data_IF_486764135179
#
_entry.id   IF_486764135179
#
_cell.length_a   1.000
_cell.length_b   1.000
_cell.length_c   1.000
_cell.angle_alpha   90.00
_cell.angle_beta   90.00
_cell.angle_gamma   90.00
#
_symmetry.space_group_name_H-M   'P 1'
#
loop_
_entity.id
_entity.type
_entity.pdbx_description
1 polymer ?
#
# COMPACT_ATOMS: atom_id res chain seq x y z
N UNK A 1 5.18 8.92 19.60
CA UNK A 1 6.20 10.12 19.25
C UNK A 1 5.42 11.47 20.25
N UNK A 2 6.85 13.07 19.61
CA UNK A 2 6.26 13.93 20.24
C UNK A 2 5.78 15.18 18.92
N UNK A 3 4.80 16.17 19.45
CA UNK A 3 5.09 17.12 18.29
C UNK A 3 5.95 18.35 18.74
N UNK A 4 6.85 18.53 17.64
CA UNK A 4 7.96 19.03 17.75
C UNK A 4 7.64 20.29 16.48
N UNK A 5 8.00 21.57 16.68
CA UNK A 5 8.29 22.80 15.55
C UNK A 5 8.82 22.03 14.30
N UNK A 6 8.58 22.56 13.63
CA UNK A 6 8.94 22.56 11.77
C UNK A 6 10.69 22.11 11.84
N UNK A 7 11.03 23.11 11.95
CA UNK A 7 12.71 23.35 12.25
C UNK A 7 13.48 22.31 13.25
N UNK A 8 12.99 22.22 13.96
CA UNK A 8 13.68 20.85 14.84
C UNK A 8 13.29 19.88 14.35
N UNK A 9 12.23 18.99 13.64
CA UNK A 9 11.80 18.38 12.37
C UNK A 9 13.02 17.96 11.57
N UNK A 10 13.12 19.80 10.43
CA UNK A 10 14.41 19.90 9.86
C UNK A 10 15.87 19.16 10.35
N UNK A 11 15.75 19.73 11.49
CA UNK A 11 17.23 19.58 11.87
C UNK A 11 17.61 18.21 12.14
N UNK A 12 16.47 17.18 12.99
CA UNK A 12 17.31 15.50 13.22
C UNK A 12 16.86 15.07 11.97
N UNK A 13 16.47 15.43 10.71
CA UNK A 13 16.18 14.89 9.21
C UNK A 13 17.72 14.95 8.97
N UNK A 14 18.15 16.26 8.73
CA UNK A 14 19.36 16.37 8.32
C UNK A 14 20.45 15.66 9.13
N UNK A 15 20.44 15.98 10.55
CA UNK A 15 21.61 15.33 11.33
C UNK A 15 21.64 13.46 11.35
N UNK A 16 20.26 12.97 10.65
CA UNK A 16 20.02 11.75 10.33
C UNK A 16 20.92 11.27 9.00
N UNK A 17 21.04 12.47 7.97
CA UNK A 17 21.09 12.29 6.58
C UNK A 17 19.93 11.91 5.75
N UNK A 18 18.74 12.15 6.31
CA UNK A 18 17.72 11.20 6.24
C UNK A 18 16.65 12.30 5.60
N UNK A 19 15.22 11.97 4.69
CA UNK A 19 14.31 13.36 4.53
C UNK A 19 13.25 13.39 5.61
N UNK A 20 12.67 14.46 5.56
CA UNK A 20 11.28 14.63 6.40
C UNK A 20 10.32 14.50 5.64
N UNK A 21 9.27 13.43 5.44
CA UNK A 21 8.61 13.15 4.69
C UNK A 21 6.92 13.55 5.81
N UNK A 22 6.14 14.00 4.95
CA UNK A 22 5.02 14.69 5.46
C UNK A 22 3.88 13.36 4.88
N UNK A 23 3.55 12.75 5.92
CA UNK A 23 2.95 11.16 5.81
C UNK A 23 0.97 11.46 5.60
N UNK A 24 0.78 12.64 6.54
CA UNK A 24 -0.95 12.67 7.15
C UNK A 24 -0.74 14.17 6.74
N UNK A 25 -1.36 14.98 5.78
CA UNK A 25 -1.77 16.38 5.55
C UNK A 25 -3.03 16.55 6.67
N UNK A 26 -3.42 15.91 6.94
CA UNK A 26 -5.40 16.30 6.79
C UNK A 26 -5.21 16.10 8.33
N UNK A 27 -4.12 15.46 9.11
CA UNK A 27 -3.86 15.86 10.95
C UNK A 27 -3.58 16.86 11.19
N UNK A 28 -4.17 17.51 12.82
CA UNK A 28 -3.73 18.20 13.55
C UNK A 28 -2.99 18.27 14.65
N UNK A 29 -1.71 18.40 14.52
CA UNK A 29 -1.05 18.85 13.82
C UNK A 29 -0.28 17.59 12.68
N UNK A 30 0.08 17.88 11.67
CA UNK A 30 0.32 16.96 10.46
C UNK A 30 1.35 15.91 10.78
N UNK A 31 1.32 14.77 10.44
CA UNK A 31 2.39 13.93 10.65
C UNK A 31 3.00 13.86 9.74
N UNK A 32 4.80 13.78 9.81
CA UNK A 32 5.84 13.49 9.12
C UNK A 32 6.59 12.55 10.36
N UNK A 33 7.13 11.58 8.93
CA UNK A 33 8.28 11.05 9.11
C UNK A 33 9.48 11.40 8.67
N UNK A 34 10.84 10.58 9.28
CA UNK A 34 11.82 10.60 8.96
C UNK A 34 12.15 9.16 8.15
N UNK A 35 12.67 9.28 7.01
CA UNK A 35 13.10 8.58 6.08
C UNK A 35 13.44 8.75 4.76
N UNK A 36 14.11 7.57 4.19
CA UNK A 36 14.57 7.67 3.02
C UNK A 36 13.43 7.33 1.89
N UNK A 37 13.09 8.34 1.37
CA UNK A 37 11.75 8.58 0.62
C UNK A 37 12.03 7.99 -0.84
N UNK A 38 13.26 7.70 -1.60
CA UNK A 38 13.37 7.01 -2.77
C UNK A 38 13.18 5.48 -2.41
N UNK A 39 13.59 5.21 -1.47
CA UNK A 39 13.70 3.46 -1.12
C UNK A 39 12.23 3.20 -0.10
N UNK A 40 12.24 4.04 0.24
CA UNK A 40 10.26 3.43 -0.05
C UNK A 40 9.12 3.92 -0.80
N UNK A 41 9.37 4.55 -1.79
CA UNK A 41 8.78 4.77 -3.16
C UNK A 41 9.32 3.11 -3.78
N UNK A 42 10.21 3.11 -3.83
CA UNK A 42 10.13 1.45 -4.77
C UNK A 42 9.65 1.00 -3.70
N UNK A 43 9.97 0.04 -2.83
CA UNK A 43 8.92 -0.38 -1.80
C UNK A 43 7.98 -0.59 -1.94
N UNK A 44 7.31 0.38 -2.17
CA UNK A 44 5.64 0.59 -2.38
C UNK A 44 5.07 0.13 -3.54
N UNK A 45 5.83 1.04 -4.47
CA UNK A 45 5.54 -0.19 -6.15
C UNK A 45 6.20 -1.37 -6.22
N UNK A 46 6.78 -1.96 -5.44
CA UNK A 46 6.87 -3.45 -5.42
C UNK A 46 5.48 -4.34 -4.60
N UNK A 47 5.36 -3.61 -4.08
CA UNK A 47 4.50 -4.32 -2.71
C UNK A 47 3.02 -3.97 -3.48
N UNK A 48 2.72 -2.83 -4.21
CA UNK A 48 1.64 -2.89 -5.42
C UNK A 48 1.95 -3.64 -6.55
N UNK A 49 3.22 -3.97 -6.84
CA UNK A 49 3.04 -4.98 -7.77
C UNK A 49 2.49 -6.11 -7.35
N UNK A 50 2.87 -6.46 -6.63
CA UNK A 50 2.41 -8.23 -5.93
C UNK A 50 0.94 -8.15 -5.38
N UNK A 51 0.45 -7.10 -4.37
CA UNK A 51 -0.86 -6.95 -4.51
C UNK A 51 -1.78 -7.18 -5.80
N UNK A 52 -1.36 -6.43 -6.87
CA UNK A 52 -1.81 -6.69 -8.05
C UNK A 52 -2.12 -7.92 -8.62
N UNK A 53 -0.41 -8.76 -8.58
CA UNK A 53 -0.60 -10.33 -9.26
C UNK A 53 -1.22 -10.78 -8.20
N UNK A 54 -1.57 -10.93 -7.35
CA UNK A 54 -1.92 -11.74 -6.44
C UNK A 54 -3.59 -11.64 -5.83
N UNK A 55 -4.04 -10.19 -6.61
CA UNK A 55 -5.29 -9.67 -6.72
C UNK A 55 -6.21 -10.39 -7.69
N UNK A 56 -5.51 -10.52 -9.05
CA UNK A 56 -5.65 -10.74 -10.12
C UNK A 56 -5.54 -12.37 -9.90
N UNK A 57 -4.92 -12.93 -9.29
CA UNK A 57 -4.93 -14.67 -8.95
C UNK A 57 -5.85 -15.28 -8.31
N UNK A 58 -6.34 -14.49 -7.19
CA UNK A 58 -7.47 -14.49 -6.40
C UNK A 58 -8.65 -14.89 -7.30
N UNK A 59 -9.19 -13.40 -8.32
CA UNK A 59 -10.18 -13.27 -8.89
C UNK A 59 -10.48 -14.31 -9.86
N UNK A 60 -9.43 -14.65 -10.38
CA UNK A 60 -9.19 -15.93 -11.86
C UNK A 60 -9.43 -17.43 -10.74
N UNK A 61 -9.64 -17.87 -9.75
CA UNK A 61 -9.94 -18.92 -9.10
C UNK A 61 -11.11 -19.11 -8.64
N UNK A 62 -11.75 -17.25 -8.13
CA UNK A 62 -13.44 -17.84 -7.88
C UNK A 62 -14.08 -17.78 -8.91
N UNK A 63 -13.89 -17.01 -10.10
CA UNK A 63 -14.48 -17.67 -11.58
C UNK A 63 -14.47 -19.27 -11.92
N UNK A 64 -13.49 -19.85 -11.87
CA UNK A 64 -13.12 -21.25 -12.35
C UNK A 64 -14.10 -21.81 -11.38
N UNK A 65 -14.34 -21.60 -10.34
CA UNK A 65 -15.43 -22.53 -9.60
C UNK A 65 -16.70 -21.98 -9.85
N UNK A 66 -17.28 -20.79 -10.29
CA UNK A 66 -18.65 -20.23 -10.28
C UNK A 66 -18.97 -20.58 -12.02
N UNK A 67 -18.27 -20.50 -12.86
CA UNK A 67 -17.95 -21.58 -14.09
C UNK A 67 -18.31 -22.76 -14.43
N UNK A 68 -17.99 -23.55 -13.36
CA UNK A 68 -17.77 -25.24 -13.34
C UNK A 68 -19.40 -25.40 -12.82
N UNK A 69 -19.89 -24.72 -11.51
CA UNK A 69 -21.32 -24.66 -11.17
C UNK A 69 -22.14 -24.35 -11.77
N UNK A 70 -21.82 -23.29 -12.56
CA UNK A 70 -22.98 -22.85 -13.80
C UNK A 70 -23.00 -23.81 -14.65
N UNK A 71 -22.01 -24.92 -15.38
CA UNK A 71 -22.16 -25.92 -15.90
C UNK A 71 -22.81 -26.94 -15.36
N UNK A 72 -22.70 -27.22 -14.71
CA UNK A 72 -23.43 -28.54 -13.70
C UNK A 72 -24.80 -28.55 -13.13
N UNK A 73 -25.33 -26.76 -13.37
CA UNK A 73 -26.48 -26.60 -12.94
C UNK A 73 -27.57 -26.42 -14.23
N UNK A 74 -26.85 -26.35 -14.82
CA UNK A 74 -27.93 -26.11 -16.85
C UNK A 74 -28.10 -27.75 -17.45
N UNK A 75 -26.85 -28.46 -17.01
CA UNK A 75 -26.82 -29.92 -17.90
C UNK A 75 -28.15 -30.92 -17.06
N UNK A 76 -28.12 -31.07 -15.90
CA UNK A 76 -29.23 -31.70 -15.06
C UNK A 76 -30.63 -31.78 -15.56
N UNK A 77 -31.14 -30.70 -16.52
CA UNK A 77 -32.57 -30.08 -17.29
C UNK A 77 -32.93 -30.10 -18.78
N UNK A 78 -32.42 -31.63 -18.81
CA UNK A 78 -32.45 -32.12 -20.41
C UNK A 78 -33.41 -33.94 -19.74
#
# INVERSE_FOLDING_TARGET
>A
HEVIPKREALARAKKLKLDLVEVQRNANPPVCKIMDYNKEKYKQQQREKERTKNKKLSENAVNKYAALSWRTVNFDKE
#
